data_IF_306005333219
#
_entry.id   IF_306005333219
#
_cell.length_a   1.000
_cell.length_b   1.000
_cell.length_c   1.000
_cell.angle_alpha   90.00
_cell.angle_beta   90.00
_cell.angle_gamma   90.00
#
_symmetry.space_group_name_H-M   'P 1'
#
loop_
_entity.id
_entity.type
_entity.pdbx_description
1 polymer ?
#
# COMPACT_ATOMS: atom_id res chain seq x y z
N UNK A 1 -56.35 -36.56 -41.01
CA UNK A 1 -57.19 -35.78 -42.27
C UNK A 1 -57.93 -37.32 -42.95
N UNK A 2 -57.18 -38.32 -43.18
CA UNK A 2 -58.02 -39.49 -44.02
C UNK A 2 -59.44 -39.59 -43.05
N UNK A 3 -59.55 -39.80 -42.16
CA UNK A 3 -60.91 -39.73 -41.01
C UNK A 3 -62.01 -38.84 -41.50
N UNK A 4 -61.82 -37.64 -41.47
CA UNK A 4 -62.18 -36.28 -41.68
C UNK A 4 -62.96 -36.61 -43.45
N UNK A 5 -62.17 -36.84 -43.76
CA UNK A 5 -61.92 -36.44 -45.70
C UNK A 5 -63.37 -38.01 -45.97
N UNK A 6 -62.87 -38.80 -45.43
CA UNK A 6 -64.10 -40.68 -45.38
C UNK A 6 -65.40 -40.30 -44.50
N UNK A 7 -65.66 -39.34 -43.80
CA UNK A 7 -66.96 -39.06 -42.71
C UNK A 7 -67.81 -38.17 -43.81
N UNK A 8 -66.98 -36.74 -44.04
CA UNK A 8 -67.36 -35.99 -44.92
C UNK A 8 -67.75 -36.28 -46.39
N UNK A 9 -67.33 -37.46 -47.32
CA UNK A 9 -67.79 -38.41 -48.33
C UNK A 9 -68.79 -38.88 -47.76
N UNK A 10 -69.08 -39.93 -47.12
CA UNK A 10 -70.30 -40.72 -46.45
C UNK A 10 -71.47 -39.07 -46.24
N UNK A 11 -71.31 -38.44 -45.90
CA UNK A 11 -72.07 -37.69 -45.27
C UNK A 11 -72.74 -36.77 -46.61
N UNK A 12 -71.67 -36.54 -47.81
CA UNK A 12 -72.23 -35.83 -49.11
C UNK A 12 -73.51 -37.04 -49.96
N UNK A 13 -72.34 -38.30 -49.82
CA UNK A 13 -73.09 -39.07 -50.64
C UNK A 13 -74.35 -39.67 -50.22
N UNK A 14 -74.77 -39.98 -48.70
CA UNK A 14 -75.94 -39.80 -47.57
C UNK A 14 -77.11 -38.57 -48.35
N UNK A 15 -76.30 -37.42 -47.99
CA UNK A 15 -77.45 -36.33 -48.49
C UNK A 15 -77.55 -36.24 -49.96
N UNK A 16 -76.92 -36.52 -50.72
CA UNK A 16 -77.54 -36.67 -52.28
C UNK A 16 -78.21 -37.82 -52.85
N UNK A 17 -78.63 -38.67 -51.64
CA UNK A 17 -79.53 -40.15 -52.19
C UNK A 17 -80.40 -39.90 -51.32
N UNK A 18 -80.62 -38.97 -50.19
CA UNK A 18 -82.02 -38.54 -49.82
C UNK A 18 -82.42 -37.68 -50.57
N UNK A 19 -82.12 -36.69 -50.90
CA UNK A 19 -82.30 -35.34 -51.93
C UNK A 19 -83.30 -36.24 -52.74
N UNK A 20 -83.33 -37.58 -53.24
CA UNK A 20 -84.76 -38.03 -54.53
C UNK A 20 -85.81 -38.36 -53.55
N UNK A 21 -85.77 -38.65 -52.33
CA UNK A 21 -86.34 -38.69 -51.55
C UNK A 21 -87.62 -37.50 -50.84
N UNK A 22 -87.34 -36.26 -50.69
CA UNK A 22 -88.05 -35.27 -49.75
C UNK A 22 -86.82 -34.30 -49.75
N UNK A 23 -87.46 -32.98 -49.00
CA UNK A 23 -86.98 -31.64 -48.54
C UNK A 23 -86.64 -32.24 -47.09
N UNK A 24 -87.73 -32.87 -46.45
CA UNK A 24 -87.75 -33.12 -45.10
C UNK A 24 -87.04 -33.88 -44.15
N UNK A 25 -86.31 -35.17 -45.25
CA UNK A 25 -85.43 -36.10 -44.74
C UNK A 25 -83.82 -35.35 -45.14
N UNK A 26 -83.73 -34.52 -45.57
CA UNK A 26 -81.99 -34.01 -45.95
C UNK A 26 -81.97 -32.94 -44.88
N UNK A 27 -82.87 -32.47 -44.09
CA UNK A 27 -82.49 -31.73 -42.90
C UNK A 27 -82.25 -32.47 -41.71
N UNK A 28 -82.80 -33.46 -41.56
CA UNK A 28 -82.52 -34.80 -41.12
C UNK A 28 -81.18 -35.17 -40.59
N UNK A 29 -80.81 -35.52 -41.63
CA UNK A 29 -79.35 -36.35 -42.18
C UNK A 29 -78.33 -34.97 -41.89
N UNK A 30 -78.68 -33.60 -42.75
CA UNK A 30 -77.65 -32.88 -42.36
C UNK A 30 -77.26 -32.47 -40.69
N UNK A 31 -78.51 -32.46 -39.97
CA UNK A 31 -78.50 -32.13 -38.84
C UNK A 31 -77.76 -33.95 -37.77
N UNK A 32 -78.21 -34.63 -37.96
CA UNK A 32 -77.58 -35.94 -37.84
C UNK A 32 -76.31 -36.19 -37.65
N UNK A 33 -75.25 -35.78 -39.31
CA UNK A 33 -74.08 -35.86 -39.46
C UNK A 33 -73.37 -34.72 -38.59
N UNK A 34 -73.70 -33.19 -39.07
CA UNK A 34 -73.11 -31.92 -38.40
C UNK A 34 -73.44 -32.05 -36.57
N UNK A 35 -73.82 -32.96 -36.14
CA UNK A 35 -74.02 -33.28 -34.52
C UNK A 35 -73.22 -34.57 -34.46
N UNK A 36 -71.89 -35.22 -35.09
CA UNK A 36 -70.76 -35.77 -35.07
C UNK A 36 -69.94 -35.33 -35.49
N UNK A 37 -69.90 -34.17 -36.69
CA UNK A 37 -68.38 -33.78 -36.98
C UNK A 37 -68.35 -32.61 -36.30
N UNK A 38 -69.61 -31.76 -35.08
CA UNK A 38 -68.91 -30.47 -34.19
C UNK A 38 -68.27 -31.46 -32.95
N UNK A 39 -68.04 -32.04 -32.50
CA UNK A 39 -67.60 -32.96 -31.24
C UNK A 39 -65.78 -33.35 -31.42
N UNK A 40 -66.09 -34.12 -32.80
CA UNK A 40 -64.50 -34.39 -33.29
C UNK A 40 -63.93 -33.28 -33.31
N UNK A 41 -64.41 -32.09 -34.23
CA UNK A 41 -63.33 -31.17 -35.03
C UNK A 41 -62.69 -30.62 -33.52
N UNK A 42 -63.79 -30.45 -32.14
CA UNK A 42 -63.91 -29.57 -31.01
C UNK A 42 -62.51 -30.89 -30.47
N UNK A 43 -62.65 -32.05 -30.70
CA UNK A 43 -61.39 -32.68 -29.74
C UNK A 43 -60.36 -32.49 -31.03
N UNK A 44 -60.30 -32.63 -32.49
CA UNK A 44 -59.00 -32.41 -33.04
C UNK A 44 -57.98 -31.31 -32.31
N UNK A 45 -58.85 -30.02 -32.43
CA UNK A 45 -59.09 -28.30 -31.91
C UNK A 45 -57.88 -28.31 -30.68
N UNK A 46 -58.28 -29.14 -29.86
CA UNK A 46 -57.77 -29.59 -28.31
C UNK A 46 -56.32 -30.19 -28.76
N UNK A 47 -56.52 -31.20 -29.54
CA UNK A 47 -54.84 -31.89 -29.58
C UNK A 47 -53.90 -30.93 -30.36
N UNK A 48 -54.49 -30.23 -31.65
CA UNK A 48 -53.78 -29.38 -32.33
C UNK A 48 -53.04 -28.53 -31.12
N UNK A 49 -53.88 -27.75 -30.50
CA UNK A 49 -53.72 -26.31 -29.60
C UNK A 49 -52.87 -27.12 -28.54
N UNK A 50 -52.58 -28.33 -27.90
CA UNK A 50 -51.91 -29.15 -26.80
C UNK A 50 -50.54 -29.37 -27.81
N UNK A 51 -50.36 -29.60 -28.92
CA UNK A 51 -49.40 -29.55 -29.75
C UNK A 51 -48.65 -28.42 -29.81
N UNK A 52 -49.61 -27.08 -29.91
CA UNK A 52 -48.92 -26.05 -30.38
C UNK A 52 -48.26 -25.53 -28.73
N UNK A 53 -49.33 -25.94 -27.60
CA UNK A 53 -48.52 -25.39 -26.61
C UNK A 53 -47.22 -26.20 -26.26
N UNK A 54 -46.78 -27.29 -26.18
CA UNK A 54 -45.59 -28.16 -26.15
C UNK A 54 -44.65 -28.01 -26.92
N UNK A 55 -44.47 -27.25 -28.30
CA UNK A 55 -43.98 -26.48 -29.30
C UNK A 55 -43.21 -24.88 -28.60
N UNK A 56 -44.08 -24.71 -28.09
CA UNK A 56 -44.26 -22.99 -27.25
C UNK A 56 -43.26 -23.21 -25.91
N UNK A 57 -43.61 -24.56 -25.37
CA UNK A 57 -42.87 -24.70 -23.72
C UNK A 57 -41.62 -25.42 -24.62
N UNK A 58 -41.56 -26.16 -25.37
CA UNK A 58 -39.91 -26.74 -25.79
C UNK A 58 -39.11 -25.66 -26.16
N UNK A 59 -39.60 -24.40 -27.00
CA UNK A 59 -38.75 -23.30 -27.07
C UNK A 59 -38.51 -22.25 -25.69
N UNK A 60 -39.68 -22.33 -25.44
CA UNK A 60 -38.97 -21.64 -23.97
C UNK A 60 -37.94 -22.61 -22.94
N UNK A 61 -38.19 -24.14 -23.24
CA UNK A 61 -36.75 -24.65 -22.59
C UNK A 61 -35.57 -24.32 -23.03
N UNK A 62 -35.27 -24.37 -24.52
CA UNK A 62 -34.35 -23.98 -25.41
C UNK A 62 -33.86 -22.97 -25.46
N UNK A 63 -34.99 -21.85 -25.10
CA UNK A 63 -34.28 -20.22 -24.65
C UNK A 63 -33.53 -20.05 -23.24
N UNK A 64 -34.24 -20.89 -22.36
CA UNK A 64 -33.87 -20.54 -21.01
C UNK A 64 -32.60 -21.97 -20.77
N UNK A 65 -32.69 -23.26 -21.25
CA UNK A 65 -31.13 -23.57 -21.91
C UNK A 65 -29.95 -23.06 -22.19
N UNK A 66 -29.82 -22.21 -23.24
CA UNK A 66 -29.11 -21.18 -23.69
C UNK A 66 -28.90 -19.72 -23.20
N UNK A 67 -29.86 -19.62 -21.59
CA UNK A 67 -29.75 -18.75 -20.92
C UNK A 67 -29.06 -19.32 -19.80
N UNK A 68 -29.03 -20.54 -19.25
CA UNK A 68 -28.33 -21.03 -18.22
C UNK A 68 -26.78 -21.22 -18.43
N UNK A 69 -26.70 -21.34 -19.77
CA UNK A 69 -25.33 -21.65 -20.90
C UNK A 69 -24.49 -20.68 -20.70
N UNK A 70 -25.12 -19.56 -21.62
CA UNK A 70 -24.49 -18.12 -21.20
C UNK A 70 -23.80 -17.62 -19.85
N UNK A 71 -24.90 -18.05 -18.72
CA UNK A 71 -24.32 -17.81 -17.27
C UNK A 71 -23.78 -18.37 -17.26
N UNK A 72 -23.68 -20.03 -17.57
CA UNK A 72 -22.53 -20.96 -16.77
C UNK A 72 -20.93 -20.56 -17.22
N UNK A 73 -20.96 -19.79 -18.84
CA UNK A 73 -20.11 -19.44 -19.19
C UNK A 73 -19.30 -18.28 -19.28
N UNK A 74 -20.36 -17.10 -18.39
CA UNK A 74 -19.98 -15.65 -17.61
C UNK A 74 -19.48 -16.69 -16.36
N UNK A 75 -19.93 -17.56 -15.90
CA UNK A 75 -19.49 -17.60 -14.28
C UNK A 75 -18.06 -18.19 -14.47
N UNK A 76 -18.09 -19.35 -15.60
CA UNK A 76 -16.69 -19.82 -15.82
C UNK A 76 -15.77 -18.83 -16.11
N UNK A 77 -15.57 -17.83 -17.07
CA UNK A 77 -14.80 -16.47 -16.98
C UNK A 77 -14.25 -15.95 -15.65
N UNK A 78 -15.43 -15.58 -15.23
CA UNK A 78 -15.06 -15.13 -14.16
C UNK A 78 -14.28 -15.37 -12.53
N UNK A 79 -14.48 -16.92 -12.83
CA UNK A 79 -13.90 -18.19 -12.08
C UNK A 79 -12.34 -17.81 -12.82
N UNK A 80 -12.11 -17.64 -14.03
CA UNK A 80 -10.68 -17.50 -14.67
C UNK A 80 -10.23 -17.13 -14.53
N UNK A 81 -10.93 -15.76 -14.28
CA UNK A 81 -10.35 -14.11 -14.00
C UNK A 81 -10.21 -14.31 -12.74
N UNK A 82 -10.84 -14.68 -11.46
CA UNK A 82 -10.24 -14.57 -10.43
C UNK A 82 -9.31 -15.72 -10.00
N UNK A 83 -9.15 -16.65 -10.37
CA UNK A 83 -8.19 -17.59 -10.66
C UNK A 83 -6.70 -16.90 -11.08
N UNK A 84 -6.65 -15.92 -12.16
CA UNK A 84 -5.67 -15.14 -12.49
C UNK A 84 -5.41 -14.10 -11.71
N UNK A 85 -6.39 -13.26 -11.03
CA UNK A 85 -6.09 -12.31 -10.02
C UNK A 85 -5.52 -13.00 -8.62
N UNK A 86 -5.71 -14.21 -8.13
CA UNK A 86 -5.51 -15.08 -7.39
C UNK A 86 -3.75 -15.42 -7.72
N UNK A 87 -3.50 -15.66 -8.96
CA UNK A 87 -2.07 -16.24 -9.03
C UNK A 87 -0.87 -14.84 -9.27
N UNK A 88 -1.34 -13.68 -9.75
CA UNK A 88 -1.19 -12.31 -9.46
C UNK A 88 -0.68 -11.90 -8.12
N UNK A 89 -1.69 -12.06 -7.34
CA UNK A 89 -1.60 -11.74 -5.76
C UNK A 89 -0.23 -12.71 -4.96
N UNK A 90 -0.22 -13.92 -5.42
CA UNK A 90 0.78 -15.45 -5.36
C UNK A 90 2.03 -14.57 -5.98
N UNK A 91 2.41 -14.61 -7.00
CA UNK A 91 3.53 -13.75 -7.62
C UNK A 91 4.15 -12.31 -7.01
N UNK A 92 3.12 -11.53 -6.37
CA UNK A 92 3.27 -10.31 -5.69
C UNK A 92 3.60 -11.10 -3.99
N UNK A 93 3.16 -11.86 -3.82
CA UNK A 93 3.54 -12.21 -2.60
C UNK A 93 5.10 -12.87 -2.43
N UNK A 94 5.41 -13.71 -3.17
CA UNK A 94 6.73 -14.07 -3.64
C UNK A 94 7.44 -13.00 -3.73
N UNK A 95 7.09 -12.09 -4.77
CA UNK A 95 8.30 -11.05 -4.45
C UNK A 95 8.32 -10.49 -3.13
N UNK A 96 7.25 -9.70 -2.32
CA UNK A 96 7.18 -9.24 -1.07
C UNK A 96 7.89 -10.19 -0.26
N UNK A 97 7.62 -11.67 -0.05
CA UNK A 97 8.50 -12.30 0.48
C UNK A 97 9.89 -12.68 0.32
N UNK A 98 10.24 -12.03 -1.40
CA UNK A 98 11.98 -11.78 -1.45
C UNK A 98 12.35 -10.76 -1.28
N UNK A 99 11.67 -9.25 -1.25
CA UNK A 99 12.64 -8.42 -0.87
C UNK A 99 12.44 -8.58 0.53
N UNK A 100 11.46 -9.07 1.29
CA UNK A 100 11.09 -8.85 2.86
C UNK A 100 11.79 -10.02 3.04
N UNK A 101 12.68 -11.07 2.94
CA UNK A 101 14.54 -12.24 3.26
C UNK A 101 15.19 -11.21 2.96
N UNK A 102 15.03 -10.32 1.73
CA UNK A 102 16.43 -9.49 1.65
C UNK A 102 16.06 -8.12 3.18
N UNK A 103 15.10 -7.54 3.17
CA UNK A 103 14.98 -6.74 4.21
C UNK A 103 15.13 -7.23 5.72
N UNK A 104 14.36 -8.14 6.58
CA UNK A 104 14.98 -9.12 7.33
C UNK A 104 16.57 -9.15 7.43
N UNK A 105 17.10 -8.80 6.42
CA UNK A 105 19.08 -8.34 6.82
C UNK A 105 18.93 -7.10 6.76
N UNK A 106 18.68 -6.26 5.96
CA UNK A 106 18.85 -4.96 5.91
C UNK A 106 17.95 -4.06 7.24
N UNK A 107 16.98 -4.58 8.17
CA UNK A 107 16.15 -3.88 9.25
C UNK A 107 17.91 -4.38 10.59
N UNK A 108 18.58 -5.33 10.85
CA UNK A 108 20.04 -5.62 11.39
C UNK A 108 20.60 -5.07 10.78
N UNK A 109 21.26 -5.04 9.74
CA UNK A 109 21.74 -4.08 8.90
C UNK A 109 22.15 -2.47 9.19
N UNK A 110 20.84 -2.44 9.15
CA UNK A 110 20.30 -0.50 9.39
C UNK A 110 20.74 -0.32 10.78
N UNK A 111 20.46 -1.31 11.89
CA UNK A 111 20.79 -1.47 13.11
C UNK A 111 21.98 -1.13 13.24
N UNK A 112 23.01 -2.36 13.31
CA UNK A 112 23.72 -2.62 13.48
C UNK A 112 24.82 -1.30 12.24
N UNK A 113 24.69 -0.43 11.67
CA UNK A 113 24.97 0.79 10.97
C UNK A 113 24.67 1.79 11.60
N UNK A 114 23.36 2.02 12.19
CA UNK A 114 22.99 2.85 13.39
C UNK A 114 24.17 3.24 14.10
N UNK A 115 24.10 1.98 15.00
CA UNK A 115 25.06 1.67 16.03
C UNK A 115 27.00 1.85 16.08
N UNK A 116 27.22 1.25 14.57
CA UNK A 116 28.18 1.47 14.04
C UNK A 116 28.34 3.52 14.23
N UNK A 117 27.71 3.77 13.37
CA UNK A 117 27.40 5.41 13.47
C UNK A 117 27.57 5.90 14.64
N UNK A 118 26.60 5.57 15.56
CA UNK A 118 26.82 6.39 16.81
C UNK A 118 28.22 6.12 17.65
N UNK A 119 29.26 5.09 17.28
CA UNK A 119 30.34 4.47 17.70
C UNK A 119 31.25 5.56 17.30
N UNK A 120 31.10 5.76 16.05
CA UNK A 120 31.90 6.68 15.00
C UNK A 120 31.63 8.20 15.62
N UNK A 121 30.51 8.83 16.06
CA UNK A 121 30.01 9.90 15.97
C UNK A 121 30.49 10.36 17.70
N UNK A 122 31.06 9.34 18.93
CA UNK A 122 31.52 9.20 19.85
C UNK A 122 32.98 9.75 19.79
N UNK A 123 33.29 8.83 18.49
CA UNK A 123 35.21 9.08 18.41
C UNK A 123 35.74 9.98 17.61
N UNK A 124 34.51 10.67 16.91
CA UNK A 124 34.81 11.92 16.26
C UNK A 124 34.23 12.80 17.07
N UNK A 125 33.58 13.44 18.15
CA UNK A 125 33.30 13.88 19.49
C UNK A 125 34.95 13.97 20.17
N UNK A 126 35.02 12.74 20.82
CA UNK A 126 36.69 12.50 21.06
C UNK A 126 37.43 13.31 20.57
N UNK A 127 38.03 12.94 18.92
CA UNK A 127 39.08 13.51 18.54
C UNK A 127 38.64 15.47 18.78
N UNK A 128 37.83 15.49 17.91
CA UNK A 128 37.42 17.06 18.20
C UNK A 128 37.85 18.06 19.75
N UNK A 129 37.42 16.82 20.89
CA UNK A 129 37.80 17.34 22.15
C UNK A 129 38.78 17.78 22.15
N UNK A 130 39.92 16.36 21.64
CA UNK A 130 41.46 16.34 21.93
C UNK A 130 42.14 17.42 20.57
N UNK A 131 41.61 17.33 19.57
CA UNK A 131 41.99 18.82 18.84
C UNK A 131 42.20 19.99 19.23
N UNK A 132 40.65 20.57 19.98
CA UNK A 132 40.71 21.69 20.75
C UNK A 132 41.47 21.48 21.88
N UNK A 133 41.41 21.06 22.88
CA UNK A 133 42.36 20.71 23.51
C UNK A 133 44.17 20.95 23.94
N UNK A 134 44.52 20.47 22.39
CA UNK A 134 45.79 20.50 21.76
C UNK A 134 45.82 21.97 21.37
N UNK A 135 44.98 22.75 20.57
CA UNK A 135 44.84 24.04 19.91
C UNK A 135 45.30 24.97 21.22
N UNK A 136 44.13 24.43 22.27
CA UNK A 136 43.93 25.42 23.56
C UNK A 136 45.88 25.33 24.43
N UNK A 137 46.48 24.31 24.04
CA UNK A 137 47.53 23.99 24.87
C UNK A 137 49.09 24.87 23.68
N UNK A 138 48.70 24.78 22.87
CA UNK A 138 49.61 25.54 22.11
C UNK A 138 49.45 27.11 22.32
N UNK A 139 48.55 27.52 21.83
CA UNK A 139 47.78 28.90 22.37
C UNK A 139 48.94 29.21 24.04
N UNK A 140 48.32 28.54 25.12
CA UNK A 140 48.90 29.16 26.63
C UNK A 140 50.03 28.81 26.43
N UNK A 141 50.69 27.64 25.90
CA UNK A 141 52.26 27.68 25.51
C UNK A 141 52.80 28.85 25.19
N UNK A 142 52.45 29.26 23.44
CA UNK A 142 53.15 30.51 23.36
C UNK A 142 52.81 31.21 23.65
N UNK A 143 51.90 31.79 24.55
CA UNK A 143 51.28 33.02 24.87
C UNK A 143 52.36 33.20 25.97
N UNK A 144 52.59 32.39 26.83
CA UNK A 144 53.41 32.36 28.10
C UNK A 144 54.65 32.70 27.75
N UNK A 145 55.06 33.65 27.35
CA UNK A 145 56.31 34.47 26.67
C UNK A 145 57.88 34.50 27.85
N UNK A 146 57.64 34.58 29.06
CA UNK A 146 58.87 34.76 29.92
C UNK A 146 58.89 33.38 30.33
N UNK A 147 58.08 32.62 30.34
CA UNK A 147 58.15 31.42 30.64
C UNK A 147 58.09 31.34 32.24
N UNK A 148 57.59 31.93 32.96
CA UNK A 148 57.38 32.35 34.53
C UNK A 148 56.00 31.76 34.56
N UNK A 149 55.08 31.28 33.87
CA UNK A 149 53.91 30.24 34.69
C UNK A 149 52.83 31.13 35.15
N UNK A 150 53.25 32.44 34.67
CA UNK A 150 51.80 33.37 35.36
C UNK A 150 51.61 34.49 34.26
N UNK A 151 49.90 34.48 34.01
CA UNK A 151 49.49 34.99 32.94
C UNK A 151 49.90 36.55 33.42
N UNK A 152 50.49 37.52 32.31
CA UNK A 152 49.86 39.08 32.42
C UNK A 152 48.82 39.28 31.66
N UNK A 153 48.10 40.54 32.07
CA UNK A 153 46.96 41.36 31.62
C UNK A 153 46.96 40.97 30.14
N UNK A 154 48.50 41.07 29.33
CA UNK A 154 48.27 41.11 28.04
C UNK A 154 48.69 39.52 27.69
N UNK A 155 49.03 38.98 28.04
CA UNK A 155 49.48 37.37 27.53
C UNK A 155 47.58 36.72 27.94
N UNK A 156 46.91 37.19 28.79
CA UNK A 156 45.75 36.77 28.71
C UNK A 156 44.28 37.26 28.01
N UNK A 157 44.77 38.77 27.52
CA UNK A 157 44.00 39.48 25.93
C UNK A 157 44.43 38.12 24.84
N UNK A 158 45.43 38.07 24.45
CA UNK A 158 45.69 37.10 23.78
C UNK A 158 45.31 36.28 23.29
N UNK A 159 45.51 35.12 24.64
CA UNK A 159 44.17 33.93 25.25
C UNK A 159 43.15 33.87 24.34
N UNK A 160 42.67 34.93 24.90
CA UNK A 160 41.11 35.55 24.86
C UNK A 160 40.78 35.34 23.64
N UNK A 161 41.47 35.82 22.85
CA UNK A 161 41.01 36.18 21.34
C UNK A 161 41.45 35.31 20.74
N UNK A 162 42.36 34.72 20.73
CA UNK A 162 42.45 33.23 20.17
C UNK A 162 41.30 32.24 20.89
N UNK A 163 40.91 32.17 21.91
CA UNK A 163 39.99 31.18 22.35
C UNK A 163 38.84 31.49 21.31
N UNK A 164 38.36 32.81 21.34
CA UNK A 164 37.22 33.18 20.45
C UNK A 164 37.25 33.18 19.25
N UNK A 165 38.56 32.97 18.36
CA UNK A 165 38.34 32.27 16.92
C UNK A 165 38.18 31.31 16.92
N UNK A 166 37.95 30.36 18.20
CA UNK A 166 38.30 28.83 17.62
C UNK A 166 36.60 27.96 17.30
N UNK A 167 35.84 28.41 16.23
CA UNK A 167 34.79 28.19 15.45
C UNK A 167 33.56 27.21 16.15
N UNK A 168 34.24 25.76 16.89
CA UNK A 168 33.59 25.46 17.28
C UNK A 168 33.23 25.01 18.84
N UNK A 169 33.74 26.48 19.39
CA UNK A 169 33.57 26.66 21.18
C UNK A 169 32.98 28.07 21.17
N UNK A 170 32.19 27.53 22.38
CA UNK A 170 31.05 29.35 22.47
C UNK A 170 32.39 29.29 23.79
N UNK A 171 32.85 30.32 23.83
CA UNK A 171 33.61 30.55 25.08
C UNK A 171 33.13 31.68 26.04
N UNK A 172 32.67 31.77 27.31
CA UNK A 172 31.76 32.77 28.08
C UNK A 172 33.36 33.68 28.57
N UNK A 173 33.35 34.31 27.89
CA UNK A 173 34.69 35.37 28.25
C UNK A 173 34.07 35.64 30.04
N UNK A 174 32.76 36.06 30.33
CA UNK A 174 32.54 36.28 31.62
C UNK A 174 32.86 35.39 32.81
N UNK A 175 32.60 34.14 32.33
CA UNK A 175 33.40 33.23 33.47
C UNK A 175 34.69 32.81 33.22
N UNK A 176 35.32 32.80 32.02
CA UNK A 176 36.64 32.99 32.30
C UNK A 176 37.60 34.20 33.54
N UNK A 177 37.15 35.48 32.70
CA UNK A 177 37.21 36.65 33.09
C UNK A 177 37.13 36.41 35.03
N UNK A 178 36.47 35.47 35.75
CA UNK A 178 36.20 35.51 37.25
C UNK A 178 37.20 34.27 37.64
N UNK A 179 37.39 33.53 36.89
CA UNK A 179 38.72 32.49 37.72
C UNK A 179 40.32 32.49 37.26
N UNK A 180 40.30 33.53 36.50
CA UNK A 180 41.65 34.03 36.26
C UNK A 180 41.89 35.35 37.10
N UNK A 181 40.53 36.18 36.82
CA UNK A 181 41.20 37.28 38.15
C UNK A 181 41.30 36.84 39.55
N UNK A 182 41.25 35.41 40.18
CA UNK A 182 41.62 34.85 41.56
C UNK A 182 42.51 34.72 41.31
N UNK A 183 43.54 33.88 40.37
CA UNK A 183 44.47 32.84 40.09
C UNK A 183 44.87 32.90 38.36
N UNK A 184 45.88 33.73 38.05
CA UNK A 184 46.28 33.93 36.46
C UNK A 184 47.27 32.78 36.47
N UNK A 185 47.45 31.81 36.69
CA UNK A 185 48.56 30.82 36.90
C UNK A 185 48.08 29.90 35.40
N UNK A 186 49.46 29.31 35.08
CA UNK A 186 49.10 28.17 34.41
C UNK A 186 48.59 27.38 34.32
N UNK A 187 49.03 26.07 35.22
CA UNK A 187 47.94 25.63 36.09
C UNK A 187 46.83 25.70 36.44
N UNK A 188 46.27 27.02 36.59
CA UNK A 188 44.82 27.12 36.83
C UNK A 188 44.33 27.11 35.44
N UNK A 189 44.96 27.30 34.10
CA UNK A 189 44.58 27.68 32.75
C UNK A 189 44.14 26.61 32.57
N UNK A 190 45.34 25.43 32.58
CA UNK A 190 45.03 24.23 31.99
C UNK A 190 43.78 22.99 33.25
N UNK A 191 43.59 23.75 34.30
CA UNK A 191 42.46 22.89 34.81
C UNK A 191 41.50 23.76 34.27
N UNK A 192 41.23 24.75 33.92
CA UNK A 192 39.76 25.64 33.17
C UNK A 192 39.59 24.95 32.04
N UNK A 193 40.95 24.24 31.09
CA UNK A 193 40.77 23.83 29.30
C UNK A 193 40.47 22.29 29.97
N UNK A 194 40.97 21.57 31.12
CA UNK A 194 40.59 20.48 31.36
C UNK A 194 38.83 20.22 31.75
N UNK A 195 38.01 21.29 32.45
CA UNK A 195 37.23 21.16 32.27
C UNK A 195 36.15 20.80 31.16
N UNK A 196 37.25 21.68 29.96
CA UNK A 196 36.24 21.07 28.24
C UNK A 196 36.44 19.29 28.37
N UNK A 197 36.72 18.85 28.92
CA UNK A 197 36.75 17.16 28.56
C UNK A 197 36.12 16.57 29.86
N UNK A 198 35.40 17.15 30.41
CA UNK A 198 34.51 16.68 31.48
C UNK A 198 33.01 16.75 31.80
N UNK A 199 32.29 16.33 31.31
CA UNK A 199 30.95 16.25 31.22
C UNK A 199 30.43 16.51 32.31
N UNK A 200 30.60 16.25 33.70
CA UNK A 200 30.13 16.15 35.02
C UNK A 200 30.17 17.75 35.32
N UNK A 201 31.06 18.70 34.99
CA UNK A 201 31.03 20.08 35.74
C UNK A 201 29.67 20.97 35.40
N UNK A 202 29.05 21.55 36.51
CA UNK A 202 27.78 22.38 36.83
C UNK A 202 27.63 22.69 35.80
N UNK A 203 26.49 23.07 35.12
CA UNK A 203 26.38 24.49 33.90
C UNK A 203 27.17 25.71 34.26
N UNK A 204 27.10 25.74 35.56
CA UNK A 204 27.52 27.28 35.92
C UNK A 204 28.97 27.47 36.29
N UNK A 205 29.26 26.14 35.91
CA UNK A 205 31.36 26.16 35.66
C UNK A 205 31.88 26.08 34.80
N UNK A 206 31.09 26.05 33.62
CA UNK A 206 31.57 26.02 31.98
C UNK A 206 31.65 26.90 31.49
N UNK A 207 33.25 27.05 31.24
CA UNK A 207 33.45 27.84 30.44
C UNK A 207 34.00 28.06 29.02
N UNK A 208 33.62 26.29 28.11
CA UNK A 208 33.52 25.92 27.18
C UNK A 208 32.47 25.63 27.06
N UNK A 209 31.89 25.58 25.72
CA UNK A 209 30.94 24.83 25.33
C UNK A 209 31.21 24.33 23.74
N UNK A 210 31.29 23.10 23.33
CA UNK A 210 31.85 22.42 22.50
C UNK A 210 30.55 22.25 21.64
N UNK A 211 30.34 22.81 20.31
CA UNK A 211 28.80 22.31 18.96
C UNK A 211 29.89 21.64 18.46
N UNK A 212 29.22 20.33 18.39
CA UNK A 212 30.12 19.22 16.96
C UNK A 212 28.98 19.54 16.04
N UNK A 213 27.94 19.84 15.97
CA UNK A 213 26.75 20.24 14.88
C UNK A 213 27.14 21.39 13.66
N UNK A 214 27.94 22.68 14.22
CA UNK A 214 28.21 23.30 13.43
C UNK A 214 29.85 22.61 12.85
N UNK A 215 30.38 21.97 13.01
CA UNK A 215 31.90 21.26 12.67
C UNK A 215 31.44 19.58 11.80
N UNK A 216 29.94 19.61 11.20
CA UNK A 216 29.92 18.49 10.65
C UNK A 216 28.68 19.18 9.40
N UNK A 217 28.38 20.45 9.92
CA UNK A 217 27.95 21.41 8.70
C UNK A 217 29.10 22.31 7.89
N UNK A 218 30.20 22.45 8.50
CA UNK A 218 31.76 23.24 7.74
C UNK A 218 32.39 21.84 7.29
N UNK A 219 31.79 20.89 7.15
CA UNK A 219 32.71 19.92 6.30
C UNK A 219 32.17 18.76 5.40
N UNK A 220 31.60 19.22 4.71
CA UNK A 220 31.27 18.71 3.16
C UNK A 220 31.94 19.94 2.44
N UNK A 221 32.65 18.84 1.81
CA UNK A 221 32.91 18.90 0.03
C UNK A 221 31.59 18.56 -0.35
#
# INVERSE_FOLDING_TARGET
MLVVSSVVAIAFAATMSLAAVGIEALIYVGAGTSMVIAPYAIYQRKQLRDMDSMRRVQNKIRKEVNRLQGENDKLHNNVTDLTTQVDRVEECEKELSSITDGMGKSVNEFVDLVKEHKKINTEIKKHLQIQVLQSLMDVVIKSDRDNDGVFSAQELKMVKVFIRNIRSVTFHEDRFDKIMDENPTLKNLMRIVRNLLDENVSEDERVFELHVDKFMEAGLP
#
